data_IF_128969354862
#
_entry.id   IF_128969354862
#
_cell.length_a   1.000
_cell.length_b   1.000
_cell.length_c   1.000
_cell.angle_alpha   90.00
_cell.angle_beta   90.00
_cell.angle_gamma   90.00
#
_symmetry.space_group_name_H-M   'P 1'
#
loop_
_entity.id
_entity.type
_entity.pdbx_description
1 polymer ?
#
# COMPACT_ATOMS: atom_id res chain seq x y z
N UNK A 1 -12.03 -34.62 -5.88
CA UNK A 1 -10.41 -34.04 -5.70
C UNK A 1 -9.89 -35.50 -5.44
N UNK A 2 -10.01 -36.57 -5.09
CA UNK A 2 -9.57 -37.67 -5.33
C UNK A 2 -9.23 -37.93 -5.82
N UNK A 3 -10.07 -37.90 -7.08
CA UNK A 3 -10.44 -38.44 -8.84
C UNK A 3 -9.22 -37.70 -9.53
N UNK A 4 -8.91 -36.34 -8.91
CA UNK A 4 -8.22 -35.43 -9.58
C UNK A 4 -6.93 -35.69 -9.71
N UNK A 5 -6.28 -36.52 -8.14
CA UNK A 5 -4.93 -37.60 -8.39
C UNK A 5 -4.44 -36.42 -7.48
N UNK A 6 -4.77 -36.30 -6.45
CA UNK A 6 -4.10 -34.56 -4.96
C UNK A 6 -2.93 -35.95 -4.47
N UNK A 7 -1.69 -35.35 -4.01
CA UNK A 7 -0.85 -36.26 -3.52
C UNK A 7 -0.59 -36.42 -2.29
N UNK A 8 -1.46 -35.72 -1.93
CA UNK A 8 -1.67 -34.85 0.04
C UNK A 8 -2.87 -34.85 0.70
N UNK A 9 -3.20 -35.06 1.71
CA UNK A 9 -3.73 -34.39 2.78
C UNK A 9 -3.22 -33.53 3.82
N UNK A 10 -4.41 -32.95 4.66
CA UNK A 10 -3.97 -32.54 5.96
C UNK A 10 -4.85 -32.78 6.39
N UNK A 11 -4.91 -33.42 7.61
CA UNK A 11 -6.10 -33.69 8.86
C UNK A 11 -6.20 -33.06 9.86
N UNK A 12 -7.23 -31.91 9.91
CA UNK A 12 -6.95 -31.13 11.01
C UNK A 12 -7.38 -32.08 12.39
N UNK A 13 -7.22 -30.88 13.60
CA UNK A 13 -7.31 -31.00 14.96
C UNK A 13 -8.91 -30.63 15.11
N UNK A 14 -10.13 -30.97 14.13
CA UNK A 14 -11.49 -30.59 14.24
C UNK A 14 -11.71 -31.73 15.16
N UNK A 15 -12.79 -31.98 15.87
CA UNK A 15 -14.00 -32.65 16.07
C UNK A 15 -14.90 -32.87 15.16
N UNK A 16 -15.32 -34.21 14.82
CA UNK A 16 -16.49 -34.25 13.64
C UNK A 16 -17.74 -35.58 14.48
N UNK A 17 -18.38 -35.09 15.26
CA UNK A 17 -19.45 -35.81 15.84
C UNK A 17 -20.23 -37.04 15.19
N UNK A 18 -19.88 -36.68 13.76
CA UNK A 18 -21.35 -37.11 12.91
C UNK A 18 -20.46 -38.44 12.21
N UNK A 19 -19.07 -38.67 12.36
CA UNK A 19 -17.93 -39.33 11.79
C UNK A 19 -17.37 -40.25 12.75
N UNK A 20 -17.19 -39.74 14.04
CA UNK A 20 -16.64 -40.18 15.38
C UNK A 20 -17.15 -39.97 16.66
N UNK A 21 -18.21 -40.64 17.49
CA UNK A 21 -18.79 -40.00 18.63
C UNK A 21 -17.39 -39.80 19.81
N UNK A 22 -16.28 -40.70 19.89
CA UNK A 22 -15.20 -40.62 20.40
C UNK A 22 -15.03 -39.41 21.27
N UNK A 23 -15.38 -38.02 20.48
CA UNK A 23 -15.20 -36.84 20.84
C UNK A 23 -13.48 -36.56 21.22
N UNK A 24 -12.79 -37.38 19.99
CA UNK A 24 -11.48 -37.48 19.82
C UNK A 24 -11.33 -36.22 18.39
N UNK A 25 -10.07 -35.56 18.66
CA UNK A 25 -9.34 -34.56 17.18
C UNK A 25 -9.90 -35.57 15.84
N UNK A 26 -10.05 -35.02 14.41
CA UNK A 26 -10.50 -36.09 13.38
C UNK A 26 -8.77 -36.67 12.62
N UNK A 27 -8.09 -35.74 13.31
CA UNK A 27 -6.79 -36.19 12.99
C UNK A 27 -5.84 -37.35 14.38
N UNK A 28 -6.63 -38.07 15.15
CA UNK A 28 -6.49 -39.26 15.51
C UNK A 28 -7.45 -40.05 15.93
N UNK A 29 -8.51 -40.06 14.71
CA UNK A 29 -9.52 -40.88 14.65
C UNK A 29 -9.15 -41.72 13.36
N UNK A 30 -9.09 -43.03 14.00
CA UNK A 30 -9.26 -44.23 12.74
C UNK A 30 -10.11 -43.82 12.24
N UNK A 31 -11.77 -44.03 13.03
CA UNK A 31 -12.93 -43.89 11.80
C UNK A 31 -12.67 -43.05 10.68
N UNK A 32 -12.27 -41.74 10.80
CA UNK A 32 -12.11 -40.62 9.54
C UNK A 32 -10.71 -41.22 8.66
N UNK A 33 -9.66 -41.61 9.28
CA UNK A 33 -8.44 -41.45 8.23
C UNK A 33 -8.58 -43.13 7.97
N UNK A 34 -8.40 -44.15 8.44
CA UNK A 34 -8.43 -44.85 7.75
C UNK A 34 -10.21 -45.76 7.64
N UNK A 35 -10.68 -46.02 8.49
CA UNK A 35 -12.28 -46.19 7.55
C UNK A 35 -12.64 -45.43 6.85
N UNK A 36 -13.17 -43.85 6.65
CA UNK A 36 -13.64 -43.20 5.72
C UNK A 36 -12.37 -42.87 4.80
N UNK A 37 -11.32 -42.02 5.40
CA UNK A 37 -10.42 -41.61 3.93
C UNK A 37 -9.87 -42.98 3.09
N UNK A 38 -9.42 -43.67 3.90
CA UNK A 38 -8.48 -44.63 3.30
C UNK A 38 -9.64 -45.85 2.16
N UNK A 39 -10.31 -46.43 3.36
CA UNK A 39 -10.88 -47.73 2.49
C UNK A 39 -12.55 -47.26 1.94
N UNK A 40 -13.15 -46.28 2.45
CA UNK A 40 -14.30 -45.86 2.22
C UNK A 40 -14.15 -44.45 0.77
N UNK A 41 -13.31 -43.82 0.92
CA UNK A 41 -13.13 -42.67 -0.40
C UNK A 41 -11.75 -42.99 -0.99
N UNK A 42 -11.08 -44.35 -0.93
CA UNK A 42 -9.99 -44.77 -1.74
C UNK A 42 -8.82 -44.08 -1.56
N UNK A 43 -8.53 -43.40 -0.86
CA UNK A 43 -7.17 -42.08 -0.95
C UNK A 43 -5.85 -42.57 -0.71
N UNK A 44 -5.14 -42.58 -1.33
CA UNK A 44 -3.87 -43.16 -1.59
C UNK A 44 -2.70 -42.46 -1.40
N UNK A 45 -2.96 -41.23 -1.62
CA UNK A 45 -2.22 -40.24 -1.30
C UNK A 45 -1.31 -39.87 0.28
N UNK A 46 -0.51 -38.85 0.84
CA UNK A 46 0.00 -38.84 1.85
C UNK A 46 -1.13 -37.90 2.92
N UNK A 47 -1.21 -38.71 3.95
CA UNK A 47 -2.15 -38.00 5.16
C UNK A 47 -1.20 -37.28 6.12
N UNK A 48 -0.91 -36.10 6.25
CA UNK A 48 -0.52 -35.11 7.15
C UNK A 48 -1.14 -34.82 8.43
N UNK A 49 -0.65 -34.98 9.60
CA UNK A 49 -1.50 -34.26 10.78
C UNK A 49 -1.44 -32.75 10.79
N UNK A 50 -1.84 -31.87 11.32
CA UNK A 50 -1.88 -30.44 11.58
C UNK A 50 -1.32 -30.53 12.50
N UNK A 51 -0.36 -29.12 12.87
CA UNK A 51 0.78 -28.99 13.74
C UNK A 51 0.27 -29.95 15.21
N UNK A 52 1.44 -31.69 15.40
CA UNK A 52 1.12 -32.12 17.05
C UNK A 52 1.63 -31.22 18.29
N UNK A 53 1.66 -29.66 18.02
CA UNK A 53 1.51 -29.06 19.47
C UNK A 53 0.90 -27.98 19.74
N UNK A 54 -0.17 -28.22 19.28
CA UNK A 54 -1.69 -27.70 19.36
C UNK A 54 -2.37 -28.10 20.62
N UNK A 55 -2.78 -27.12 21.05
CA UNK A 55 -3.67 -27.55 22.23
C UNK A 55 -4.91 -28.66 22.04
N UNK A 56 -5.34 -28.20 21.23
CA UNK A 56 -6.44 -28.95 20.53
C UNK A 56 -5.86 -31.11 20.36
N UNK A 57 -4.69 -31.40 20.80
CA UNK A 57 -4.31 -32.78 20.81
C UNK A 57 -3.18 -32.82 22.01
N UNK A 58 -3.20 -31.89 22.74
CA UNK A 58 -1.94 -32.53 23.67
C UNK A 58 -2.81 -31.93 24.77
N UNK A 59 -3.96 -31.59 24.77
CA UNK A 59 -4.86 -31.81 26.18
C UNK A 59 -5.12 -32.93 26.59
N UNK A 60 -4.26 -33.21 27.44
CA UNK A 60 -4.59 -34.38 28.47
C UNK A 60 -3.81 -35.50 28.39
N UNK A 61 -2.54 -34.89 27.03
CA UNK A 61 -2.07 -35.92 27.11
C UNK A 61 -0.19 -35.65 27.06
N UNK A 62 0.63 -36.48 27.22
CA UNK A 62 2.08 -36.47 27.75
C UNK A 62 2.77 -36.31 26.64
N UNK A 63 3.51 -35.15 26.60
CA UNK A 63 4.37 -35.41 24.86
C UNK A 63 4.86 -36.71 24.23
N UNK A 64 4.55 -36.91 23.19
CA UNK A 64 4.57 -38.15 22.03
C UNK A 64 3.36 -38.96 22.14
N UNK A 65 2.23 -38.96 23.16
CA UNK A 65 1.43 -39.99 23.27
C UNK A 65 -0.06 -39.41 21.78
N UNK A 66 -0.16 -38.12 21.38
CA UNK A 66 -0.82 -37.89 20.55
C UNK A 66 -0.15 -38.12 18.97
N UNK A 67 1.20 -38.30 19.30
CA UNK A 67 2.02 -38.88 18.04
C UNK A 67 1.64 -40.22 17.62
N UNK A 68 1.60 -40.94 18.77
CA UNK A 68 1.36 -42.75 18.77
C UNK A 68 0.17 -42.74 18.03
N UNK A 69 -1.01 -42.16 19.02
CA UNK A 69 -2.81 -42.62 18.60
C UNK A 69 -2.66 -41.70 17.30
N UNK A 70 -1.97 -41.00 16.45
CA UNK A 70 -2.35 -40.14 14.83
C UNK A 70 -1.35 -41.38 14.21
N UNK A 71 -0.34 -41.97 14.41
CA UNK A 71 0.30 -43.30 13.45
C UNK A 71 -0.87 -44.18 13.25
N UNK A 72 -1.60 -44.61 14.85
CA UNK A 72 -2.17 -45.55 14.74
C UNK A 72 -3.66 -45.58 14.13
N UNK A 73 -4.35 -44.17 14.05
CA UNK A 73 -5.38 -43.65 13.29
C UNK A 73 -5.17 -43.75 11.48
N UNK A 74 -3.55 -43.73 11.44
CA UNK A 74 -3.72 -44.02 9.70
C UNK A 74 -2.49 -42.94 8.99
N UNK A 75 -2.36 -41.60 9.83
CA UNK A 75 -1.33 -40.64 9.24
C UNK A 75 -0.16 -40.97 8.97
N UNK A 76 0.19 -40.74 8.24
CA UNK A 76 1.52 -40.94 7.66
C UNK A 76 2.56 -40.11 7.75
N UNK A 77 2.67 -38.59 8.22
CA UNK A 77 3.17 -37.92 8.61
C UNK A 77 2.49 -37.09 10.01
N UNK A 78 3.86 -37.08 10.98
CA UNK A 78 3.34 -36.14 11.59
C UNK A 78 3.99 -34.50 11.74
N UNK A 79 3.32 -33.66 11.57
CA UNK A 79 3.66 -32.50 11.44
C UNK A 79 4.08 -31.41 12.93
N UNK A 80 5.19 -30.99 12.84
CA UNK A 80 5.74 -30.61 14.37
C UNK A 80 4.97 -30.97 15.74
N UNK A 81 5.68 -32.15 15.78
CA UNK A 81 5.68 -32.94 17.45
C UNK A 81 6.25 -31.73 18.20
N UNK A 82 5.44 -31.68 19.35
CA UNK A 82 5.78 -31.01 20.75
C UNK A 82 7.16 -31.51 21.01
N UNK A 83 7.66 -32.71 21.30
CA UNK A 83 9.00 -33.50 21.37
C UNK A 83 9.55 -34.30 20.61
N UNK A 84 9.88 -34.33 19.52
CA UNK A 84 10.57 -35.46 18.48
C UNK A 84 11.38 -36.55 19.35
N UNK A 85 12.02 -36.32 20.37
CA UNK A 85 12.91 -37.51 21.00
C UNK A 85 11.42 -38.10 21.99
N UNK A 86 10.99 -37.70 23.24
CA UNK A 86 9.94 -38.19 23.32
C UNK A 86 8.70 -39.04 22.34
N UNK A 87 8.37 -38.29 21.34
CA UNK A 87 7.76 -39.07 19.88
C UNK A 87 8.12 -40.10 19.53
N UNK A 88 9.35 -40.25 19.45
CA UNK A 88 10.18 -41.58 19.02
C UNK A 88 10.27 -42.76 19.68
N UNK A 89 10.65 -42.03 21.51
CA UNK A 89 10.79 -42.97 22.37
C UNK A 89 9.41 -43.64 22.40
N UNK A 90 8.21 -42.97 22.58
CA UNK A 90 6.97 -43.82 22.62
C UNK A 90 6.64 -44.23 21.22
N UNK A 91 6.81 -44.15 20.26
CA UNK A 91 6.83 -44.88 19.34
C UNK A 91 7.41 -46.49 19.07
N UNK A 92 8.80 -45.89 19.52
CA UNK A 92 9.46 -47.58 19.99
C UNK A 92 8.74 -48.27 21.13
N UNK A 93 8.08 -47.17 21.69
CA UNK A 93 7.65 -48.40 23.07
C UNK A 93 6.26 -49.26 22.26
N UNK A 94 5.41 -48.27 22.10
CA UNK A 94 4.08 -48.68 20.95
C UNK A 94 4.63 -49.74 19.94
N UNK A 95 5.31 -50.01 19.25
CA UNK A 95 5.61 -51.16 18.64
C UNK A 95 6.10 -52.57 19.38
N UNK A 96 7.06 -52.62 20.43
CA UNK A 96 7.42 -53.48 21.36
C UNK A 96 5.94 -53.54 22.17
N UNK A 97 5.11 -52.81 21.98
CA UNK A 97 3.38 -53.37 22.93
C UNK A 97 2.47 -53.75 22.16
N UNK A 98 2.84 -53.91 20.61
CA UNK A 98 2.13 -54.10 19.74
C UNK A 98 0.60 -53.17 19.10
N UNK A 99 0.90 -52.06 19.67
CA UNK A 99 0.11 -51.23 19.47
C UNK A 99 0.32 -50.56 18.66
N UNK A 100 1.33 -50.37 17.23
CA UNK A 100 2.10 -49.93 16.26
C UNK A 100 2.61 -51.22 15.92
N UNK A 101 3.07 -51.72 14.17
CA UNK A 101 3.79 -52.57 14.19
C UNK A 101 4.89 -51.91 13.12
N UNK A 102 6.20 -52.96 13.11
CA UNK A 102 6.91 -52.55 12.36
C UNK A 102 6.67 -52.18 10.75
N UNK A 103 5.80 -52.80 10.34
CA UNK A 103 5.20 -52.94 8.99
C UNK A 103 4.52 -51.32 8.72
N UNK A 104 4.11 -51.39 9.78
CA UNK A 104 2.76 -49.71 9.20
C UNK A 104 3.87 -48.51 9.62
N UNK A 105 5.10 -49.14 10.27
CA UNK A 105 5.45 -48.07 10.16
C UNK A 105 6.78 -47.70 8.24
N UNK A 106 7.02 -48.67 8.27
CA UNK A 106 7.85 -49.41 7.29
C UNK A 106 7.28 -48.90 5.96
N UNK A 107 5.51 -49.27 6.19
CA UNK A 107 4.89 -48.73 4.62
C UNK A 107 4.91 -46.78 5.07
N UNK A 108 4.27 -46.39 5.98
CA UNK A 108 4.36 -44.88 5.93
C UNK A 108 5.78 -44.13 5.64
N UNK A 109 6.69 -44.97 5.90
CA UNK A 109 8.34 -44.37 5.13
C UNK A 109 8.27 -44.93 3.93
N UNK A 110 7.64 -45.92 3.50
CA UNK A 110 7.64 -46.15 1.88
C UNK A 110 6.93 -44.97 1.06
N UNK A 111 6.08 -44.66 1.65
CA UNK A 111 5.12 -43.76 1.00
C UNK A 111 5.46 -42.34 0.56
N UNK A 112 6.30 -42.02 1.69
CA UNK A 112 7.19 -40.50 2.10
C UNK A 112 8.22 -40.89 0.92
N UNK A 113 9.05 -41.94 1.11
CA UNK A 113 10.22 -41.66 0.04
C UNK A 113 9.64 -41.79 -1.43
N UNK A 114 8.58 -43.12 -1.66
CA UNK A 114 8.21 -42.88 -2.86
C UNK A 114 8.06 -41.17 -3.60
N UNK A 115 6.69 -40.29 -2.72
CA UNK A 115 6.45 -39.44 -2.63
C UNK A 115 7.97 -37.97 -3.48
N UNK A 116 8.66 -38.26 -2.18
CA UNK A 116 9.81 -37.53 -2.77
C UNK A 116 10.55 -38.18 -3.72
N UNK A 117 11.09 -39.63 -4.38
CA UNK A 117 11.25 -39.55 -5.31
C UNK A 117 10.01 -39.24 -6.74
N UNK A 118 9.37 -39.30 -6.72
CA UNK A 118 8.22 -38.36 -7.77
C UNK A 118 8.26 -37.01 -7.96
N UNK A 119 7.98 -36.14 -6.55
CA UNK A 119 7.91 -35.12 -6.32
C UNK A 119 9.00 -33.95 -6.40
N UNK A 120 10.24 -34.63 -5.81
CA UNK A 120 10.95 -33.88 -5.31
C UNK A 120 12.53 -34.05 -5.69
N UNK A 121 13.17 -35.50 -6.08
CA UNK A 121 14.12 -35.99 -6.70
C UNK A 121 14.41 -34.69 -8.04
N UNK A 122 13.87 -35.00 -8.74
CA UNK A 122 13.49 -34.62 -10.07
C UNK A 122 14.10 -33.46 -10.48
N UNK A 123 13.62 -32.63 -9.53
CA UNK A 123 13.80 -31.08 -9.20
C UNK A 123 14.57 -30.45 -8.30
N UNK A 124 15.37 -31.96 -7.50
CA UNK A 124 16.42 -31.11 -6.56
C UNK A 124 17.59 -30.42 -7.68
N UNK A 125 17.91 -29.14 -7.66
CA UNK A 125 19.50 -28.60 -8.02
C UNK A 125 19.61 -27.66 -6.85
N UNK A 126 20.68 -27.51 -6.62
CA UNK A 126 21.93 -26.81 -5.47
C UNK A 126 21.03 -25.39 -6.13
N UNK A 127 20.97 -24.62 -4.73
CA UNK A 127 20.06 -23.49 -4.79
C UNK A 127 21.52 -22.30 -5.47
N UNK A 128 20.85 -21.82 -6.40
CA UNK A 128 22.11 -20.64 -6.53
C UNK A 128 21.94 -19.30 -5.72
N UNK A 129 23.03 -19.34 -4.92
CA UNK A 129 22.74 -17.93 -3.81
C UNK A 129 23.24 -17.11 -4.51
N UNK A 130 24.18 -17.20 -5.63
CA UNK A 130 24.62 -15.71 -6.54
C UNK A 130 22.96 -14.65 -6.70
N UNK A 131 23.00 -13.64 -5.61
CA UNK A 131 22.52 -12.41 -6.05
C UNK A 131 20.81 -12.78 -5.58
N UNK A 132 20.74 -13.77 -4.50
CA UNK A 132 19.25 -14.39 -4.01
C UNK A 132 18.57 -13.21 -3.67
N UNK A 133 19.11 -12.63 -2.73
CA UNK A 133 18.54 -11.10 -2.77
C UNK A 133 17.86 -10.48 -3.55
N UNK A 134 18.14 -10.11 -4.67
CA UNK A 134 18.25 -9.46 -6.31
C UNK A 134 16.99 -10.15 -6.50
N UNK A 135 17.17 -11.45 -6.38
CA UNK A 135 15.78 -12.40 -7.39
C UNK A 135 14.89 -12.30 -6.14
N UNK A 136 14.68 -12.60 -5.14
CA UNK A 136 13.56 -12.29 -4.04
C UNK A 136 13.23 -11.47 -4.41
N UNK A 137 13.79 -10.42 -4.40
CA UNK A 137 12.70 -8.73 -4.24
C UNK A 137 13.04 -8.17 -5.36
N UNK A 138 12.79 -8.72 -6.67
CA UNK A 138 13.26 -8.39 -8.07
C UNK A 138 12.14 -6.69 -8.21
N UNK A 139 12.49 -5.97 -8.88
CA UNK A 139 11.63 -5.06 -9.64
C UNK A 139 10.17 -5.14 -9.60
N UNK A 140 10.04 -6.76 -10.01
CA UNK A 140 8.65 -6.60 -10.85
C UNK A 140 8.05 -7.45 -9.49
N UNK A 141 8.74 -8.31 -8.59
CA UNK A 141 7.84 -8.76 -7.33
C UNK A 141 7.71 -7.83 -6.59
N UNK A 142 8.16 -6.43 -6.39
CA UNK A 142 7.84 -5.56 -5.77
C UNK A 142 6.73 -4.47 -6.87
N UNK A 143 6.64 -4.57 -7.74
CA UNK A 143 5.73 -3.89 -8.34
C UNK A 143 4.31 -4.69 -8.15
N UNK A 144 4.57 -6.28 -8.32
CA UNK A 144 3.25 -6.78 -8.18
C UNK A 144 2.76 -7.11 -6.83
N UNK A 145 3.36 -6.81 -5.75
CA UNK A 145 2.93 -6.31 -4.29
C UNK A 145 2.50 -5.25 -4.18
N UNK A 146 2.80 -3.91 -4.90
CA UNK A 146 2.27 -2.63 -4.66
C UNK A 146 0.76 -2.67 -5.67
N UNK A 147 0.51 -3.65 -6.48
CA UNK A 147 -0.76 -3.90 -7.57
C UNK A 147 -1.62 -4.07 -6.48
N UNK A 148 -0.73 -5.61 -5.87
CA UNK A 148 -1.98 -6.56 -5.02
C UNK A 148 -2.57 -5.23 -3.73
N UNK A 149 -1.64 -4.79 -3.28
CA UNK A 149 -2.45 -3.58 -1.76
C UNK A 149 -3.31 -3.02 -2.55
N UNK A 150 -2.10 -2.26 -4.01
CA UNK A 150 -3.81 -1.19 -3.78
C UNK A 150 -4.82 -1.35 -4.49
N UNK A 151 -5.01 -2.56 -5.04
CA UNK A 151 -6.47 -3.09 -5.54
C UNK A 151 -6.63 -3.61 -4.05
N UNK A 152 -6.23 -4.15 -3.10
CA UNK A 152 -6.94 -4.50 -1.44
C UNK A 152 -7.42 -3.53 -1.44
N UNK A 153 -6.68 -2.52 -1.37
CA UNK A 153 -7.51 -1.11 -0.34
C UNK A 153 -9.39 -1.03 -0.73
N UNK A 154 -10.17 -0.98 0.61
CA UNK A 154 -12.09 -1.38 0.74
C UNK A 154 -11.60 -0.25 1.37
N UNK A 155 -12.46 0.92 0.90
CA UNK A 155 -13.67 1.61 1.54
C UNK A 155 -14.67 1.20 1.62
N UNK A 156 -14.73 1.18 3.12
CA UNK A 156 -16.31 0.48 3.87
C UNK A 156 -17.19 1.24 4.38
N UNK A 157 -17.05 2.78 4.31
CA UNK A 157 -17.95 3.73 4.56
C UNK A 157 -17.19 4.62 3.71
N UNK A 158 -18.33 6.02 3.36
CA UNK A 158 -17.68 7.32 2.82
C UNK A 158 -19.20 8.39 2.98
N UNK A 159 -19.44 8.68 4.15
CA UNK A 159 -20.35 9.45 4.11
C UNK A 159 -20.09 10.97 3.25
N UNK A 160 -21.60 11.54 2.57
CA UNK A 160 -21.59 12.79 2.24
C UNK A 160 -20.35 12.80 1.25
N UNK A 161 -20.08 11.42 1.11
CA UNK A 161 -18.92 11.66 -0.75
C UNK A 161 -17.80 12.18 -0.22
N UNK A 162 -17.33 12.20 1.02
CA UNK A 162 -15.72 12.88 1.64
C UNK A 162 -14.70 12.62 1.07
N UNK A 163 -14.65 11.23 0.63
CA UNK A 163 -13.06 10.63 -0.41
C UNK A 163 -13.40 10.58 -1.65
N UNK A 164 -12.47 10.94 -2.30
CA UNK A 164 -11.33 11.77 -2.28
C UNK A 164 -11.46 13.12 -1.71
N UNK A 165 -10.55 13.55 -1.09
CA UNK A 165 -10.57 14.75 -0.45
C UNK A 165 -10.61 15.71 -1.48
N UNK A 166 -11.40 16.88 -2.11
CA UNK A 166 -10.93 17.92 -3.05
C UNK A 166 -10.81 19.00 -2.89
N UNK A 167 -11.34 19.49 -1.74
CA UNK A 167 -11.45 20.92 -1.20
C UNK A 167 -9.96 20.98 -0.16
N UNK A 168 -9.29 20.83 -0.95
CA UNK A 168 -7.75 20.45 0.01
C UNK A 168 -7.32 22.45 0.32
N UNK A 169 -7.96 23.12 0.23
CA UNK A 169 -7.50 24.74 -0.05
C UNK A 169 -8.33 25.47 1.16
N UNK A 170 -9.34 24.67 1.57
CA UNK A 170 -10.09 24.69 3.15
C UNK A 170 -10.21 23.93 4.00
N UNK A 171 -9.28 22.71 3.82
CA UNK A 171 -8.85 21.63 5.08
C UNK A 171 -7.94 21.59 5.74
N UNK A 172 -7.77 21.86 7.17
CA UNK A 172 -6.80 22.15 7.86
C UNK A 172 -6.23 20.24 8.52
N UNK A 173 -5.84 19.70 7.66
CA UNK A 173 -5.57 18.27 7.94
C UNK A 173 -4.64 17.76 8.92
N UNK A 174 -4.67 16.94 9.63
CA UNK A 174 -3.94 16.66 11.05
C UNK A 174 -3.85 15.22 10.51
N UNK A 175 -2.52 13.92 10.95
CA UNK A 175 -2.96 12.76 11.19
C UNK A 175 -2.76 12.03 12.39
N UNK A 176 -3.55 11.33 13.26
CA UNK A 176 -3.23 10.85 14.31
C UNK A 176 -2.97 9.40 14.29
N UNK A 177 -1.75 8.73 14.34
CA UNK A 177 -1.14 7.38 14.61
C UNK A 177 -1.51 7.07 15.87
N UNK A 178 -2.61 5.83 16.06
CA UNK A 178 -2.90 5.73 17.37
C UNK A 178 -2.22 4.26 17.76
N UNK A 179 -1.57 3.98 18.13
CA UNK A 179 -0.49 2.73 18.57
C UNK A 179 1.05 2.77 18.92
N UNK A 180 1.47 1.70 19.01
CA UNK A 180 2.94 2.02 19.28
C UNK A 180 3.69 1.63 18.00
N UNK A 181 2.94 1.51 17.17
CA UNK A 181 3.76 0.96 15.79
C UNK A 181 3.80 2.26 15.13
N UNK A 182 5.32 2.53 14.58
CA UNK A 182 5.38 4.41 13.69
C UNK A 182 4.24 3.66 11.97
N UNK A 183 4.13 4.97 11.44
CA UNK A 183 3.72 4.73 10.21
C UNK A 183 4.07 5.74 9.18
N UNK A 184 5.78 5.94 9.11
CA UNK A 184 6.16 6.59 8.36
C UNK A 184 5.95 7.00 6.97
N UNK A 185 5.43 5.47 6.34
CA UNK A 185 5.40 5.93 4.74
C UNK A 185 3.67 6.37 4.63
N UNK A 186 2.82 5.73 5.61
CA UNK A 186 1.69 6.68 5.70
C UNK A 186 1.73 8.06 5.67
N UNK A 187 2.29 9.00 6.95
CA UNK A 187 3.07 10.30 7.08
C UNK A 187 3.35 10.44 5.32
N UNK A 188 4.28 10.43 5.24
CA UNK A 188 5.08 11.11 4.20
C UNK A 188 4.40 11.12 2.66
N UNK A 189 3.86 9.96 2.61
CA UNK A 189 2.67 9.67 1.52
C UNK A 189 1.05 10.82 1.67
N UNK A 190 1.02 10.99 3.25
CA UNK A 190 0.36 12.34 2.83
C UNK A 190 0.29 13.44 2.48
N UNK A 191 1.41 14.17 2.60
CA UNK A 191 2.29 15.11 2.62
C UNK A 191 2.76 14.98 1.42
N UNK A 192 2.74 14.47 0.66
CA UNK A 192 3.10 14.54 -0.91
C UNK A 192 1.38 15.09 -1.68
N UNK A 193 0.51 15.17 -0.69
CA UNK A 193 -0.99 15.90 -1.74
C UNK A 193 -1.05 16.97 -0.92
N UNK A 194 -0.82 17.23 0.54
CA UNK A 194 -1.09 18.34 0.97
C UNK A 194 -0.25 18.34 2.78
N UNK A 195 -0.32 19.74 2.56
CA UNK A 195 0.55 19.96 4.43
C UNK A 195 -0.55 19.30 5.39
N UNK A 196 0.09 17.99 6.20
CA UNK A 196 -0.22 17.23 7.55
C UNK A 196 0.82 17.51 8.76
N UNK A 197 -0.24 18.16 9.86
CA UNK A 197 -0.01 17.61 11.01
C UNK A 197 0.38 16.54 11.31
N UNK A 198 1.46 15.87 11.88
CA UNK A 198 1.17 14.61 12.67
C UNK A 198 1.46 14.54 14.05
N UNK A 199 0.70 13.86 14.06
CA UNK A 199 0.24 13.12 15.78
C UNK A 199 0.30 11.38 16.46
N UNK A 200 0.95 11.34 17.33
CA UNK A 200 1.03 10.07 18.38
C UNK A 200 0.35 9.94 19.30
N UNK A 201 -0.24 8.80 19.23
CA UNK A 201 -0.91 8.32 20.79
C UNK A 201 -0.49 6.85 21.09
N UNK A 202 0.19 6.47 22.23
CA UNK A 202 0.05 4.92 22.56
C UNK A 202 -1.12 4.44 23.76
N UNK A 203 -1.94 3.52 23.26
CA UNK A 203 -2.68 2.96 24.23
C UNK A 203 -2.30 2.98 25.72
N UNK A 204 -2.83 3.43 26.56
CA UNK A 204 -2.69 3.59 27.76
C UNK A 204 -1.98 5.05 28.31
N UNK A 205 -1.94 5.60 27.71
CA UNK A 205 -1.87 6.97 27.29
C UNK A 205 -2.53 7.41 28.98
N UNK A 206 -1.70 8.80 29.51
CA UNK A 206 -2.53 9.22 31.04
C UNK A 206 -3.38 10.18 30.15
N UNK A 207 -4.54 10.75 30.89
CA UNK A 207 -5.42 11.56 30.81
C UNK A 207 -5.18 12.78 30.55
N UNK A 208 -3.87 13.68 31.07
CA UNK A 208 -2.99 14.43 30.34
C UNK A 208 -2.91 14.59 29.37
N UNK A 209 -1.95 13.67 28.58
CA UNK A 209 -1.46 13.32 26.99
C UNK A 209 -2.84 13.12 26.29
N UNK A 210 -4.09 12.24 26.02
CA UNK A 210 -5.00 12.80 25.28
C UNK A 210 -5.85 13.79 25.69
N UNK A 211 -6.15 14.80 26.90
CA UNK A 211 -6.56 16.26 26.97
C UNK A 211 -5.24 17.17 25.99
N UNK A 212 -4.12 16.51 26.27
CA UNK A 212 -3.38 17.71 25.02
C UNK A 212 -3.34 17.39 23.87
N UNK A 213 -3.50 16.23 23.52
CA UNK A 213 -3.80 15.75 21.81
C UNK A 213 -5.01 16.50 21.61
N UNK A 214 -5.44 16.01 22.07
CA UNK A 214 -7.32 16.78 21.83
C UNK A 214 -7.25 18.43 21.61
N UNK A 215 -7.17 18.79 22.54
CA UNK A 215 -6.66 20.54 22.64
C UNK A 215 -5.23 20.79 21.30
N UNK A 216 -4.98 20.15 21.01
CA UNK A 216 -4.20 20.45 19.59
C UNK A 216 -4.92 19.80 18.73
N UNK A 217 -5.34 19.17 18.49
CA UNK A 217 -6.58 18.86 17.20
C UNK A 217 -7.11 19.58 16.84
N UNK A 218 -7.70 20.66 17.95
CA UNK A 218 -8.92 21.72 17.69
C UNK A 218 -8.58 22.56 16.97
N UNK A 219 -7.44 22.69 16.52
CA UNK A 219 -7.21 23.64 15.25
C UNK A 219 -7.10 23.26 14.00
N UNK A 220 -7.41 21.83 13.70
CA UNK A 220 -7.69 20.94 12.71
C UNK A 220 -9.08 20.52 12.48
N UNK A 221 -9.74 20.65 10.76
CA UNK A 221 -10.50 20.34 10.52
C UNK A 221 -11.23 18.80 10.00
N UNK A 222 -9.94 18.29 9.77
CA UNK A 222 -10.03 17.29 8.91
C UNK A 222 -8.89 16.39 10.07
N UNK A 223 -9.37 15.25 10.68
CA UNK A 223 -8.20 14.32 11.33
C UNK A 223 -8.44 12.91 10.26
N UNK A 224 -7.11 12.53 9.94
CA UNK A 224 -7.19 11.19 9.77
C UNK A 224 -6.32 10.44 10.27
N UNK A 225 -7.17 9.42 10.98
CA UNK A 225 -6.77 8.31 11.89
C UNK A 225 -6.02 7.10 11.10
N UNK A 226 -5.06 6.70 11.72
CA UNK A 226 -4.37 5.15 11.19
C UNK A 226 -4.09 4.68 12.70
N UNK A 227 -4.94 3.76 12.85
CA UNK A 227 -5.06 2.30 13.41
C UNK A 227 -4.26 1.56 14.00
N UNK A 228 -2.41 2.01 14.29
CA UNK A 228 -1.41 1.21 14.11
C UNK A 228 -1.76 -0.08 15.38
N UNK A 229 -2.65 0.51 16.69
CA UNK A 229 -2.19 -0.93 17.28
C UNK A 229 -3.07 -1.99 17.29
N UNK A 230 -4.40 -2.00 15.54
CA UNK A 230 -4.59 -2.56 14.93
C UNK A 230 -3.91 -4.36 14.95
N UNK A 231 -4.78 -5.53 14.60
CA UNK A 231 -3.92 -6.98 15.53
C UNK A 231 -4.81 -7.82 14.22
N UNK A 232 -4.30 -8.64 13.80
CA UNK A 232 -4.73 -10.01 13.13
C UNK A 232 -5.32 -11.22 13.96
N UNK A 233 -5.71 -11.32 15.05
CA UNK A 233 -5.75 -12.17 15.91
C UNK A 233 -6.63 -11.94 16.86
N UNK A 234 -7.87 -12.78 17.09
CA UNK A 234 -8.85 -12.83 17.66
C UNK A 234 -8.37 -11.91 19.43
N UNK A 235 -7.62 -12.68 20.03
CA UNK A 235 -6.97 -12.19 21.46
C UNK A 235 -6.85 -10.53 21.66
N UNK A 236 -7.26 -10.22 22.12
CA UNK A 236 -6.91 -8.77 22.35
C UNK A 236 -8.28 -8.32 21.48
N UNK A 237 -9.25 -8.62 21.04
CA UNK A 237 -10.53 -7.83 19.86
C UNK A 237 -9.42 -7.47 19.09
N UNK A 238 -8.67 -8.08 18.44
CA UNK A 238 -7.85 -7.49 17.07
C UNK A 238 -7.42 -6.08 17.48
N UNK A 239 -7.03 -5.59 18.07
CA UNK A 239 -6.27 -4.39 18.65
C UNK A 239 -7.48 -3.48 18.84
N UNK A 240 -8.86 -3.03 18.85
CA UNK A 240 -10.08 -2.61 19.06
C UNK A 240 -9.61 -2.12 20.80
N UNK A 241 -10.03 -1.02 20.77
CA UNK A 241 -9.74 -0.29 22.13
C UNK A 241 -11.44 0.73 22.60
N UNK A 242 -11.61 0.77 24.18
CA UNK A 242 -12.26 1.85 24.40
C UNK A 242 -11.73 2.73 24.75
N UNK A 243 -10.15 3.16 24.54
CA UNK A 243 -9.52 4.03 24.58
C UNK A 243 -9.86 5.04 23.40
N UNK A 244 -9.63 4.09 22.19
CA UNK A 244 -10.06 4.79 21.22
C UNK A 244 -11.66 5.23 20.80
N UNK A 245 -12.07 4.20 21.04
CA UNK A 245 -13.88 5.09 20.92
C UNK A 245 -14.07 6.23 21.36
N UNK A 246 -12.98 6.41 22.98
CA UNK A 246 -13.33 7.86 23.84
C UNK A 246 -12.85 8.54 22.87
N UNK A 247 -11.35 8.62 22.29
CA UNK A 247 -11.06 9.42 21.33
C UNK A 247 -11.87 9.96 20.17
N UNK A 248 -11.99 9.31 19.40
CA UNK A 248 -13.49 9.78 18.34
C UNK A 248 -14.38 10.32 18.69
N UNK A 249 -14.99 10.37 19.62
CA UNK A 249 -16.33 10.46 20.39
C UNK A 249 -15.50 11.89 20.62
N UNK A 250 -14.45 12.45 21.18
CA UNK A 250 -14.18 13.63 21.63
C UNK A 250 -13.68 14.33 19.94
N UNK A 251 -13.93 13.93 19.12
CA UNK A 251 -13.57 14.52 17.66
C UNK A 251 -14.52 15.01 16.77
N UNK A 252 -15.83 14.84 17.31
CA UNK A 252 -17.12 15.52 17.22
C UNK A 252 -17.10 16.34 16.16
N UNK A 253 -18.05 16.95 15.02
CA UNK A 253 -18.20 17.58 14.37
C UNK A 253 -16.05 18.07 13.38
N UNK A 254 -15.40 17.44 13.44
CA UNK A 254 -14.72 17.02 12.54
C UNK A 254 -14.56 16.16 11.36
N UNK A 255 -14.40 16.49 10.03
CA UNK A 255 -14.52 15.10 9.58
C UNK A 255 -13.21 14.07 9.62
N UNK A 256 -13.63 12.75 9.75
CA UNK A 256 -12.97 11.64 10.64
C UNK A 256 -12.85 10.97 9.52
N UNK A 257 -11.49 10.53 9.01
CA UNK A 257 -11.40 9.26 7.70
C UNK A 257 -10.55 8.46 8.75
N UNK A 258 -11.03 7.17 9.29
CA UNK A 258 -10.15 5.93 10.17
C UNK A 258 -10.05 4.97 8.82
N UNK A 259 -8.46 5.17 9.33
CA UNK A 259 -7.58 3.78 8.21
C UNK A 259 -7.20 2.78 9.08
N UNK A 260 -7.83 1.62 8.91
CA UNK A 260 -7.74 0.16 9.64
C UNK A 260 -6.30 -0.82 9.10
N UNK A 261 -5.76 -1.06 9.20
CA UNK A 261 -4.59 -2.17 8.44
C UNK A 261 -3.95 -3.24 9.53
N UNK A 262 -5.41 -3.81 9.35
CA UNK A 262 -5.30 -5.01 9.52
C UNK A 262 -6.51 -5.83 8.91
N UNK A 263 -6.75 -6.97 10.00
CA UNK A 263 -8.31 -7.88 9.41
C UNK A 263 -9.58 -6.76 10.15
N UNK A 264 -10.31 -6.97 8.52
CA UNK A 264 -11.44 -6.00 8.76
C UNK A 264 -12.46 -6.45 10.18
N UNK A 265 -12.59 -7.72 11.22
CA UNK A 265 -12.67 -7.56 12.34
C UNK A 265 -12.67 -6.77 13.51
N UNK A 266 -11.35 -5.96 13.17
CA UNK A 266 -11.35 -4.95 14.19
C UNK A 266 -11.88 -3.71 14.39
N UNK A 267 -12.65 -3.51 13.40
CA UNK A 267 -13.57 -2.43 12.75
C UNK A 267 -15.06 -2.38 13.60
N UNK A 268 -15.40 -3.18 14.11
CA UNK A 268 -16.15 -4.00 14.79
C UNK A 268 -16.89 -3.31 15.77
N UNK A 269 -16.13 -2.94 16.77
CA UNK A 269 -16.14 -1.72 17.90
C UNK A 269 -16.30 -0.29 17.40
N UNK A 270 -15.59 0.18 15.83
CA UNK A 270 -15.71 1.31 15.97
C UNK A 270 -16.75 1.90 14.87
N UNK A 271 -17.59 0.76 14.21
CA UNK A 271 -18.29 0.56 13.23
C UNK A 271 -19.75 1.46 13.58
N UNK A 272 -20.01 2.15 14.71
CA UNK A 272 -21.15 2.76 15.20
C UNK A 272 -20.63 4.43 15.50
N UNK A 273 -19.48 4.52 15.23
CA UNK A 273 -19.12 6.00 15.52
C UNK A 273 -18.92 6.81 14.45
N UNK A 274 -19.15 8.15 14.68
CA UNK A 274 -19.59 9.48 13.83
C UNK A 274 -17.95 9.84 13.43
N UNK A 275 -17.28 8.62 12.28
CA UNK A 275 -16.37 8.80 11.18
C UNK A 275 -17.14 8.39 10.11
N UNK A 276 -16.88 9.64 9.09
CA UNK A 276 -17.03 10.03 7.69
C UNK A 276 -16.61 8.62 7.27
N UNK A 277 -15.21 8.66 6.63
CA UNK A 277 -14.95 7.31 6.47
C UNK A 277 -14.10 6.46 6.94
N UNK A 278 -14.58 5.00 6.47
CA UNK A 278 -13.32 4.22 7.24
C UNK A 278 -12.69 3.21 5.96
N UNK A 279 -11.51 3.00 5.78
CA UNK A 279 -10.50 2.13 4.99
C UNK A 279 -9.95 1.45 5.68
N UNK A 280 -9.89 0.23 4.84
CA UNK A 280 -9.41 -1.07 5.57
C UNK A 280 -7.96 -0.84 4.15
N UNK A 281 -6.98 -1.43 5.44
CA UNK A 281 -5.51 -1.65 4.01
C UNK A 281 -5.41 -3.14 4.52
N UNK A 282 -5.52 -4.11 5.75
CA UNK A 282 -5.32 -5.38 5.90
C UNK A 282 -4.30 -5.96 6.32
N UNK A 283 -2.95 -4.54 6.10
CA UNK A 283 -1.74 -5.04 6.65
C UNK A 283 -0.84 -3.41 7.18
N UNK A 284 0.35 -3.52 7.64
CA UNK A 284 0.89 -2.38 8.11
C UNK A 284 2.23 -1.84 7.52
N UNK A 285 2.37 -3.30 6.49
CA UNK A 285 3.06 -2.94 5.67
C UNK A 285 4.05 -2.03 4.53
N UNK A 286 4.66 -1.48 4.26
CA UNK A 286 4.83 -0.48 2.99
C UNK A 286 3.89 0.08 2.43
N UNK A 287 3.57 -0.96 1.23
CA UNK A 287 2.66 -0.60 0.33
C UNK A 287 1.16 0.08 0.54
N UNK A 288 0.96 -1.08 1.79
CA UNK A 288 -0.53 -1.18 2.67
C UNK A 288 -0.49 0.67 3.01
N UNK A 289 0.27 0.91 3.35
CA UNK A 289 0.47 2.69 4.22
C UNK A 289 0.14 3.78 3.07
N UNK A 290 1.26 3.10 1.86
CA UNK A 290 1.48 3.95 0.83
C UNK A 290 0.06 4.24 0.28
N UNK A 291 -0.38 3.10 0.21
CA UNK A 291 -1.90 3.00 -1.36
C UNK A 291 -3.00 3.20 0.06
N UNK A 292 -3.16 3.46 1.54
CA UNK A 292 -3.89 4.07 2.22
C UNK A 292 -4.09 5.54 1.97
N UNK A 293 -3.05 6.00 2.35
CA UNK A 293 -2.97 7.56 2.08
C UNK A 293 -3.24 8.09 0.93
N UNK A 294 -2.87 6.92 -0.37
CA UNK A 294 -3.35 7.80 -1.82
C UNK A 294 -4.87 7.41 -2.10
N UNK A 295 -5.32 6.62 -1.73
CA UNK A 295 -7.16 6.21 -1.68
C UNK A 295 -7.51 7.71 -0.74
N UNK A 296 -6.93 8.42 0.33
CA UNK A 296 -7.57 9.50 0.84
C UNK A 296 -7.80 10.10 -0.37
N UNK A 297 -6.54 10.61 -0.97
CA UNK A 297 -6.23 12.09 -2.01
C UNK A 297 -6.78 11.79 -3.50
N UNK A 298 -7.17 10.22 -3.46
CA UNK A 298 -7.44 10.15 -5.47
C UNK A 298 -6.21 9.83 -6.01
N UNK A 299 -5.14 9.50 -5.63
CA UNK A 299 -3.93 9.03 -6.48
C UNK A 299 -4.12 7.47 -6.53
N UNK A 300 -5.18 6.72 -6.28
CA UNK A 300 -5.90 5.70 -6.66
C UNK A 300 -6.94 5.28 -7.02
N UNK A 301 -7.63 4.63 -7.56
CA UNK A 301 -8.85 4.41 -7.28
C UNK A 301 -8.87 3.11 -6.63
N UNK A 302 -10.25 3.52 -5.77
CA UNK A 302 -10.62 2.36 -4.75
C UNK A 302 -11.96 1.64 -5.44
N UNK A 303 -11.45 0.03 -5.59
CA UNK A 303 -12.82 -0.86 -5.66
C UNK A 303 -12.93 -2.10 -4.59
N UNK A 304 -11.95 -1.87 -3.92
CA UNK A 304 -12.02 -3.21 -3.07
C UNK A 304 -12.82 -3.74 -2.14
N UNK A 305 -13.01 -4.93 -2.00
CA UNK A 305 -14.79 -5.40 -1.38
C UNK A 305 -13.59 -6.24 -0.55
N UNK A 306 -14.85 -6.23 0.58
CA UNK A 306 -14.67 -7.12 2.18
C UNK A 306 -14.68 -8.29 1.59
N UNK A 307 -13.44 -9.03 1.95
CA UNK A 307 -13.90 -10.77 1.89
C UNK A 307 -14.44 -11.76 2.99
N UNK A 308 -14.97 -10.84 4.13
CA UNK A 308 -15.49 -11.31 5.31
C UNK A 308 -16.64 -10.20 6.14
N UNK A 309 -18.00 -10.99 6.21
CA UNK A 309 -18.56 -9.74 6.92
C UNK A 309 -18.02 -9.44 8.12
N UNK A 310 -18.15 -8.46 8.84
CA UNK A 310 -18.10 -7.72 9.88
C UNK A 310 -18.91 -7.97 11.04
N UNK A 311 -20.30 -7.39 10.38
CA UNK A 311 -21.33 -7.89 11.59
C UNK A 311 -22.64 -7.01 9.75
N UNK A 312 -23.89 -6.76 10.58
CA UNK A 312 -25.05 -6.31 10.01
C UNK A 312 -24.89 -5.25 9.28
N UNK A 313 -24.02 -4.61 9.62
CA UNK A 313 -23.60 -3.41 8.71
C UNK A 313 -22.47 -3.45 7.49
N UNK A 314 -21.95 -4.25 7.77
CA UNK A 314 -20.62 -4.57 6.77
C UNK A 314 -20.58 -5.79 6.22
N UNK A 315 -21.44 -6.56 5.43
CA UNK A 315 -21.39 -7.79 5.16
C UNK A 315 -20.03 -7.98 4.57
N UNK A 316 -19.90 -9.33 3.82
CA UNK A 316 -18.76 -9.52 2.82
C UNK A 316 -19.68 -8.94 1.63
N UNK A 317 -18.46 -8.19 0.56
CA UNK A 317 -18.58 -7.85 -0.67
C UNK A 317 -18.93 -6.05 -0.59
N UNK A 318 -19.15 -6.00 0.95
CA UNK A 318 -18.99 -4.72 1.00
C UNK A 318 -17.96 -3.77 0.43
N UNK A 319 -18.28 -2.48 -0.50
CA UNK A 319 -17.31 -2.06 -0.57
C UNK A 319 -17.65 -0.76 -1.66
N UNK A 320 -16.94 0.68 -1.24
CA UNK A 320 -17.04 1.36 -2.40
C UNK A 320 -16.41 1.87 -3.15
N UNK A 321 -16.53 2.68 -4.56
CA UNK A 321 -15.69 3.05 -5.32
C UNK A 321 -15.49 3.86 -5.21
N UNK A 322 -13.75 4.55 -5.40
CA UNK A 322 -14.11 6.14 -5.58
C UNK A 322 -13.13 6.38 -6.92
N UNK A 323 -12.87 6.91 -7.75
CA UNK A 323 -12.02 7.70 -8.96
C UNK A 323 -10.99 7.78 -8.64
N UNK A 324 -10.06 7.65 -9.60
CA UNK A 324 -8.39 8.64 -9.23
C UNK A 324 -8.59 10.26 -9.93
N UNK A 325 -8.53 10.67 -8.82
CA UNK A 325 -8.21 12.66 -9.21
C UNK A 325 -6.70 13.03 -9.66
N UNK A 326 -5.81 12.54 -8.62
CA UNK A 326 -4.74 12.97 -8.48
C UNK A 326 -3.80 11.85 -9.71
N UNK A 327 -2.50 12.68 -9.80
CA UNK A 327 -1.32 11.71 -9.80
C UNK A 327 -1.05 10.81 -8.65
N UNK A 328 -1.00 9.63 -8.51
CA UNK A 328 -0.24 8.62 -7.86
C UNK A 328 0.89 8.32 -7.62
N UNK A 329 1.40 7.46 -7.13
CA UNK A 329 2.93 6.99 -6.46
C UNK A 329 3.00 5.83 -6.76
N UNK A 330 3.64 5.12 -7.94
CA UNK A 330 3.84 3.45 -7.99
C UNK A 330 5.12 3.22 -8.27
N UNK A 331 5.96 2.00 -8.78
CA UNK A 331 7.25 1.47 -8.66
C UNK A 331 7.22 1.52 -10.46
N UNK A 332 8.30 1.96 -11.34
CA UNK A 332 8.45 2.06 -12.62
C UNK A 332 7.50 1.09 -13.54
N UNK A 333 7.92 -0.79 -12.90
CA UNK A 333 7.73 -1.48 -13.30
C UNK A 333 6.05 -1.77 -13.37
N UNK A 334 5.41 -1.03 -12.19
CA UNK A 334 3.71 -1.28 -12.78
C UNK A 334 3.24 -0.71 -13.60
N UNK A 335 4.23 0.32 -14.42
CA UNK A 335 3.56 1.27 -15.56
C UNK A 335 4.45 1.00 -16.36
N UNK A 336 5.12 -0.32 -16.81
CA UNK A 336 5.51 -1.05 -18.04
C UNK A 336 6.80 -0.30 -18.25
N UNK A 337 7.60 0.74 -17.17
CA UNK A 337 8.95 1.03 -17.16
C UNK A 337 10.13 0.70 -16.25
N UNK A 338 11.43 0.70 -16.78
CA UNK A 338 12.63 -0.26 -16.03
C UNK A 338 12.85 0.76 -15.00
N UNK A 339 13.11 0.46 -13.87
CA UNK A 339 13.32 1.10 -12.67
C UNK A 339 15.11 1.25 -12.82
N UNK A 340 15.59 0.35 -13.30
CA UNK A 340 17.12 0.45 -14.06
C UNK A 340 18.05 1.67 -14.87
N UNK A 341 16.56 1.40 -16.13
CA UNK A 341 16.92 2.91 -17.01
C UNK A 341 16.53 3.52 -16.34
N UNK A 342 15.63 4.35 -15.63
CA UNK A 342 15.60 5.72 -15.13
C UNK A 342 16.45 6.03 -14.08
N UNK A 343 17.25 4.75 -13.68
CA UNK A 343 18.50 4.89 -12.56
C UNK A 343 19.83 5.87 -13.32
N UNK A 344 19.62 5.63 -14.92
CA UNK A 344 20.61 6.74 -15.65
C UNK A 344 20.18 8.19 -15.96
N UNK A 345 19.09 8.86 -14.93
CA UNK A 345 19.07 9.89 -14.68
C UNK A 345 19.86 10.44 -13.94
N UNK A 346 20.00 9.63 -12.67
CA UNK A 346 20.79 10.24 -11.44
C UNK A 346 22.28 10.27 -12.17
N UNK A 347 23.03 9.19 -13.12
CA UNK A 347 23.96 9.90 -13.67
C UNK A 347 23.55 10.76 -14.34
N UNK A 348 23.29 10.86 -15.28
CA UNK A 348 23.19 11.91 -16.46
C UNK A 348 23.03 13.70 -15.18
N UNK A 349 22.77 13.79 -14.24
CA UNK A 349 22.47 14.96 -13.38
C UNK A 349 23.81 14.94 -12.72
N UNK A 350 24.15 14.16 -11.89
CA UNK A 350 25.43 14.05 -11.59
C UNK A 350 26.82 14.53 -12.45
N UNK A 351 26.52 14.34 -13.56
CA UNK A 351 27.51 14.68 -14.84
C UNK A 351 27.02 16.14 -15.22
N UNK A 352 26.14 16.79 -14.86
CA UNK A 352 25.55 18.36 -15.43
C UNK A 352 26.61 19.23 -14.48
N UNK A 353 25.82 18.62 -12.60
CA UNK A 353 26.64 19.22 -11.88
C UNK A 353 28.11 19.47 -11.96
N UNK A 354 28.63 18.15 -11.75
CA UNK A 354 30.27 18.16 -11.95
C UNK A 354 30.62 18.80 -13.06
N UNK A 355 30.01 19.06 -14.42
CA UNK A 355 30.38 19.87 -15.35
C UNK A 355 30.00 21.58 -15.09
N UNK A 356 29.67 21.86 -13.55
CA UNK A 356 28.87 23.10 -13.29
C UNK A 356 28.10 23.27 -15.03
N UNK A 357 27.56 22.85 -15.39
CA UNK A 357 26.37 23.31 -15.98
C UNK A 357 24.80 23.85 -15.77
N UNK A 358 24.87 23.13 -14.02
CA UNK A 358 23.82 23.70 -13.02
C UNK A 358 24.28 23.68 -11.85
N UNK A 359 23.75 24.23 -10.82
CA UNK A 359 24.27 24.00 -9.38
C UNK A 359 23.34 23.19 -8.59
N UNK A 360 21.95 22.66 -9.41
CA UNK A 360 20.90 21.65 -9.40
C UNK A 360 20.20 21.24 -9.78
N UNK A 361 19.28 20.42 -10.03
CA UNK A 361 18.23 20.01 -10.41
C UNK A 361 17.07 19.02 -10.14
N UNK A 362 16.06 18.91 -10.26
CA UNK A 362 14.79 18.46 -10.43
C UNK A 362 14.00 17.42 -11.36
N UNK A 363 14.16 16.34 -11.53
CA UNK A 363 13.53 15.38 -12.11
C UNK A 363 12.54 14.54 -11.86
N UNK A 364 11.14 14.85 -12.63
CA UNK A 364 10.12 14.09 -12.14
C UNK A 364 9.71 13.28 -13.93
N UNK A 365 9.77 12.15 -13.36
CA UNK A 365 8.56 11.17 -14.24
C UNK A 365 7.55 10.86 -14.52
N UNK A 366 6.61 11.02 -15.09
CA UNK A 366 5.07 10.20 -14.61
C UNK A 366 4.32 9.54 -16.41
N UNK A 367 4.15 8.56 -15.91
CA UNK A 367 3.21 7.76 -16.88
C UNK A 367 2.02 7.11 -16.51
N UNK A 368 0.83 7.22 -17.36
CA UNK A 368 0.07 6.58 -17.05
C UNK A 368 -1.17 7.06 -15.70
N UNK A 369 -0.45 8.23 -15.77
CA UNK A 369 -1.14 9.23 -14.16
C UNK A 369 -0.31 8.62 -13.03
N UNK A 370 0.22 7.89 -13.34
CA UNK A 370 1.40 7.92 -12.07
C UNK A 370 2.87 8.28 -11.64
N UNK A 371 3.36 9.28 -10.36
CA UNK A 371 4.56 9.20 -10.46
C UNK A 371 5.56 7.81 -9.96
N UNK A 372 6.43 7.71 -11.21
CA UNK A 372 7.40 6.74 -11.09
C UNK A 372 8.81 6.87 -10.96
N UNK A 373 9.02 8.38 -10.80
CA UNK A 373 10.46 8.60 -10.44
C UNK A 373 10.25 10.59 -10.48
N UNK A 374 10.73 10.45 -8.60
CA UNK A 374 11.28 12.12 -8.36
C UNK A 374 12.56 12.59 -7.78
N UNK A 375 13.35 12.64 -8.29
CA UNK A 375 14.50 13.15 -7.46
C UNK A 375 14.97 14.72 -7.57
N UNK A 376 15.53 15.29 -6.91
CA UNK A 376 15.89 16.55 -6.47
C UNK A 376 17.88 16.37 -6.46
N UNK A 377 18.53 17.17 -7.16
CA UNK A 377 19.91 16.97 -7.39
C UNK A 377 20.75 17.54 -7.13
N UNK A 378 21.56 17.79 -6.30
CA UNK A 378 22.80 19.15 -5.99
C UNK A 378 22.14 20.44 -4.61
N UNK A 379 22.47 21.57 -5.65
CA UNK A 379 22.08 22.55 -4.24
C UNK A 379 21.54 23.99 -5.14
N UNK A 380 21.11 24.89 -4.65
CA UNK A 380 20.13 25.73 -5.38
C UNK A 380 20.98 26.33 -5.81
N UNK A 381 21.95 26.89 -5.21
CA UNK A 381 23.45 27.62 -6.20
C UNK A 381 24.74 27.18 -6.06
N UNK A 382 25.80 27.56 -6.83
CA UNK A 382 27.09 27.15 -6.87
C UNK A 382 27.86 27.28 -4.88
N UNK A 383 27.38 28.11 -4.45
CA UNK A 383 27.74 28.31 -3.25
C UNK A 383 27.35 26.76 -1.97
N UNK A 384 26.73 26.18 -2.57
CA UNK A 384 26.27 25.14 -2.02
C UNK A 384 25.93 25.07 -0.55
N UNK A 385 25.17 26.27 -0.29
CA UNK A 385 24.56 26.47 1.26
C UNK A 385 23.35 25.60 1.53
N UNK A 386 22.66 25.86 0.41
CA UNK A 386 21.06 25.34 0.29
C UNK A 386 21.22 24.16 -0.65
N UNK A 387 20.71 22.67 0.01
CA UNK A 387 20.65 21.91 -0.69
C UNK A 387 19.21 21.75 -1.65
N UNK A 388 19.35 21.23 -2.39
CA UNK A 388 18.34 20.99 -3.36
C UNK A 388 17.32 20.23 -3.23
N UNK A 389 15.68 20.44 -3.19
CA UNK A 389 14.87 19.40 -2.93
C UNK A 389 13.82 19.03 -3.44
N UNK A 390 12.90 18.14 -3.52
CA UNK A 390 11.88 17.85 -4.39
C UNK A 390 11.08 19.48 -4.20
N UNK A 391 10.63 19.76 -3.24
CA UNK A 391 9.98 21.07 -2.91
C UNK A 391 10.59 22.17 -3.10
N UNK A 392 11.15 22.25 -3.93
CA UNK A 392 12.10 23.65 -4.21
C UNK A 392 10.80 24.39 -5.42
N UNK A 393 10.96 25.33 -5.13
CA UNK A 393 9.44 26.43 -6.16
C UNK A 393 10.89 26.53 -7.47
N UNK A 394 10.41 26.62 -8.67
CA UNK A 394 11.23 27.38 -10.13
C UNK A 394 10.44 28.04 -10.93
N UNK A 395 11.39 28.86 -11.07
CA UNK A 395 10.66 30.17 -12.05
C UNK A 395 10.58 28.88 -13.46
N UNK A 396 9.31 28.87 -13.83
CA UNK A 396 9.14 28.28 -15.04
C UNK A 396 9.07 28.51 -16.10
N UNK A 397 9.30 29.86 -16.24
CA UNK A 397 10.14 31.10 -17.42
C UNK A 397 8.78 30.47 -18.65
N UNK A 398 8.92 30.42 -19.78
CA UNK A 398 8.19 30.45 -20.81
C UNK A 398 7.45 28.73 -20.89
N UNK A 399 7.72 28.19 -19.88
CA UNK A 399 6.58 27.15 -19.38
C UNK A 399 5.14 27.78 -19.17
N UNK A 400 5.66 29.30 -18.06
CA UNK A 400 3.83 29.86 -18.18
C UNK A 400 2.86 29.81 -19.65
N UNK A 401 3.76 29.80 -20.71
CA UNK A 401 2.65 30.08 -21.86
C UNK A 401 1.56 28.64 -22.27
N UNK A 402 2.07 27.78 -21.67
CA UNK A 402 1.19 26.27 -21.73
C UNK A 402 0.79 26.02 -20.35
N UNK A 403 1.50 26.61 -19.04
CA UNK A 403 0.98 26.05 -18.14
C UNK A 403 -0.51 26.92 -16.93
N UNK A 404 -0.23 28.19 -17.74
CA UNK A 404 -0.84 29.22 -17.34
C UNK A 404 -2.02 30.12 -18.54
N UNK A 405 -0.99 30.69 -19.40
CA UNK A 405 -2.12 31.33 -20.39
C UNK A 405 -3.04 30.45 -21.37
N UNK A 406 -2.74 29.18 -21.81
CA UNK A 406 -2.81 28.35 -22.37
C UNK A 406 -4.54 28.14 -21.76
N UNK A 407 -4.42 27.81 -21.00
CA UNK A 407 -5.51 27.17 -19.63
C UNK A 407 -6.72 27.92 -19.88
N UNK A 408 -5.93 29.68 -19.47
CA UNK A 408 -6.90 30.70 -19.44
C UNK A 408 -7.70 31.02 -20.32
N UNK A 409 -6.65 31.12 -21.40
CA UNK A 409 -7.59 31.11 -22.97
C UNK A 409 -8.51 30.12 -23.20
N UNK A 410 -8.81 28.82 -22.57
CA UNK A 410 -9.18 28.23 -23.46
C UNK A 410 -10.83 28.21 -22.22
N UNK A 411 -10.03 28.72 -21.27
CA UNK A 411 -11.50 28.86 -20.21
C UNK A 411 -12.37 29.96 -21.34
N UNK A 412 -11.59 30.91 -21.42
CA UNK A 412 -12.59 32.15 -22.11
C UNK A 412 -13.05 31.63 -23.16
N UNK A 413 -12.58 30.99 -24.35
CA UNK A 413 -13.39 29.85 -25.31
C UNK A 413 -14.23 29.37 -24.89
N UNK A 414 -14.31 28.36 -23.70
CA UNK A 414 -15.33 27.59 -23.69
C UNK A 414 -16.60 28.18 -23.13
N UNK A 415 -16.07 29.39 -22.59
CA UNK A 415 -17.54 30.81 -21.84
C UNK A 415 -17.67 31.59 -23.22
N UNK A 416 -16.84 31.63 -24.20
CA UNK A 416 -16.90 32.16 -25.51
C UNK A 416 -17.09 33.26 -25.12
N UNK A 417 -16.33 34.00 -24.12
CA UNK A 417 -16.04 35.69 -24.48
C UNK A 417 -14.51 35.41 -25.74
N UNK A 418 -14.34 34.38 -25.92
CA UNK A 418 -13.45 34.73 -27.07
C UNK A 418 -13.33 33.97 -28.23
N UNK A 419 -12.97 34.02 -29.37
CA UNK A 419 -13.01 32.99 -30.71
C UNK A 419 -11.24 32.50 -31.45
N UNK A 420 -11.11 31.94 -32.08
CA UNK A 420 -10.26 31.36 -32.45
C UNK A 420 -9.44 32.56 -33.62
N UNK A 421 -10.50 32.85 -34.61
CA UNK A 421 -10.44 33.14 -35.99
C UNK A 421 -10.85 34.95 -35.48
N UNK A 422 -10.80 35.25 -34.63
CA UNK A 422 -11.33 37.10 -34.18
C UNK A 422 -10.04 37.76 -34.20
N UNK A 423 -10.02 39.22 -34.51
CA UNK A 423 -8.59 39.94 -34.51
C UNK A 423 -8.31 40.17 -33.56
N UNK A 424 -6.94 40.04 -32.70
CA UNK A 424 -6.54 40.47 -31.35
C UNK A 424 -6.85 41.76 -30.73
N UNK A 425 -7.12 42.66 -32.08
CA UNK A 425 -7.95 44.25 -31.33
C UNK A 425 -9.83 44.32 -30.79
N UNK A 426 -10.03 43.37 -30.92
CA UNK A 426 -11.12 42.89 -30.88
C UNK A 426 -11.27 43.19 -29.10
N UNK A 427 -10.44 42.41 -28.45
CA UNK A 427 -9.64 42.21 -27.09
C UNK A 427 -8.53 43.10 -25.87
N UNK A 428 -7.59 43.56 -27.12
CA UNK A 428 -6.85 44.95 -27.06
C UNK A 428 -6.91 45.85 -27.83
N UNK A 429 -7.37 46.84 -27.03
CA UNK A 429 -7.74 48.56 -28.05
C UNK A 429 -5.91 48.74 -28.23
N UNK A 430 -5.27 48.69 -27.77
CA UNK A 430 -3.61 48.89 -28.13
C UNK A 430 -3.52 48.61 -29.04
N UNK A 431 -3.83 47.47 -30.12
CA UNK A 431 -3.54 47.27 -31.23
C UNK A 431 -3.96 48.18 -32.77
N UNK A 432 -4.88 48.92 -32.34
CA UNK A 432 -5.65 49.40 -33.22
C UNK A 432 -5.19 50.37 -34.12
N UNK A 433 -5.20 50.38 -35.31
CA UNK A 433 -5.11 51.24 -36.37
C UNK A 433 -2.90 50.92 -36.34
N UNK A 434 -2.36 49.89 -36.10
CA UNK A 434 -1.39 49.44 -36.22
C UNK A 434 -1.22 48.39 -36.99
N UNK A 435 -0.22 47.79 -38.24
CA UNK A 435 0.25 46.72 -38.86
C UNK A 435 -0.53 45.40 -38.22
N UNK A 436 -0.68 45.47 -36.85
CA UNK A 436 -1.07 44.20 -36.11
C UNK A 436 -2.46 43.97 -35.76
N UNK A 437 -3.31 44.91 -36.25
CA UNK A 437 -4.88 45.21 -36.21
C UNK A 437 -5.20 43.62 -36.17
N UNK A 438 -5.16 42.76 -37.44
CA UNK A 438 -5.61 41.40 -38.14
C UNK A 438 -5.15 40.51 -37.54
N UNK A 439 -3.95 40.44 -36.85
CA UNK A 439 -3.16 39.63 -36.31
C UNK A 439 -4.79 38.77 -35.27
N UNK A 440 -5.21 37.12 -35.54
CA UNK A 440 -6.49 36.53 -35.20
C UNK A 440 -5.39 35.90 -33.35
N UNK A 441 -6.43 35.61 -32.61
CA UNK A 441 -5.39 34.41 -31.48
C UNK A 441 -5.52 33.43 -31.72
N UNK A 442 -5.54 32.68 -32.79
CA UNK A 442 -5.17 31.44 -33.44
C UNK A 442 -3.86 31.65 -33.92
N UNK A 443 -3.47 32.83 -34.58
CA UNK A 443 -1.98 32.92 -35.11
C UNK A 443 -1.09 33.12 -34.09
N UNK A 444 -1.32 34.10 -32.42
CA UNK A 444 -0.90 33.94 -31.20
C UNK A 444 -0.49 32.95 -30.86
N UNK A 445 -1.62 31.96 -30.52
CA UNK A 445 -1.55 30.48 -29.82
C UNK A 445 -0.26 29.51 -31.24
N UNK A 446 -0.37 29.59 -31.86
CA UNK A 446 0.30 29.00 -33.17
C UNK A 446 1.81 29.71 -32.95
N UNK A 447 2.05 30.52 -33.01
CA UNK A 447 3.49 31.21 -33.08
C UNK A 447 3.43 31.71 -34.07
N UNK A 448 2.28 31.71 -35.23
CA UNK A 448 2.08 31.84 -36.70
C UNK A 448 2.45 33.98 -36.77
N UNK A 449 1.98 34.61 -35.90
CA UNK A 449 1.49 35.95 -36.01
C UNK A 449 2.94 37.14 -36.66
N UNK A 450 3.87 36.38 -36.85
CA UNK A 450 4.65 37.42 -37.75
C UNK A 450 5.73 38.40 -36.45
N UNK A 451 4.99 37.97 -35.02
CA UNK A 451 5.38 38.95 -34.48
C UNK A 451 7.34 38.56 -33.89
N UNK A 452 7.85 39.71 -33.71
CA UNK A 452 9.34 39.50 -32.97
C UNK A 452 9.11 38.37 -31.72
N UNK A 453 10.34 37.25 -31.48
CA UNK A 453 10.40 36.82 -30.33
C UNK A 453 10.68 37.65 -29.16
N UNK A 454 11.13 38.46 -29.45
CA UNK A 454 11.69 39.63 -27.92
C UNK A 454 11.97 40.82 -28.73
N UNK A 455 11.38 42.12 -27.23
CA UNK A 455 11.95 43.05 -27.74
C UNK A 455 12.64 43.81 -26.47
N UNK A 456 13.58 43.97 -26.56
CA UNK A 456 14.73 44.61 -25.04
C UNK A 456 14.46 45.97 -24.91
N UNK A 457 13.29 46.38 -24.49
CA UNK A 457 12.40 47.60 -24.30
C UNK A 457 13.69 48.76 -23.54
N UNK A 458 14.48 48.26 -22.82
CA UNK A 458 15.46 49.04 -22.04
C UNK A 458 16.10 49.49 -23.29
N UNK A 459 17.04 49.00 -24.02
CA UNK A 459 18.04 49.42 -24.89
C UNK A 459 17.82 50.47 -25.81
N UNK A 460 15.94 50.76 -26.06
CA UNK A 460 15.54 51.72 -26.83
C UNK A 460 15.04 52.85 -25.55
N UNK A 461 14.75 52.30 -24.43
CA UNK A 461 14.26 53.82 -23.61
C UNK A 461 15.83 54.29 -22.62
N UNK A 462 16.66 53.67 -22.92
CA UNK A 462 17.98 54.54 -22.76
C UNK A 462 18.83 55.48 -23.35
N UNK A 463 19.03 56.47 -23.05
CA UNK A 463 19.48 57.07 -23.89
C UNK A 463 21.77 56.97 -23.51
N UNK A 464 21.92 55.73 -24.13
CA UNK A 464 23.40 55.77 -23.67
C UNK A 464 24.24 56.28 -24.07
N UNK A 465 24.05 57.65 -25.10
CA UNK A 465 25.16 58.96 -24.74
C UNK A 465 25.15 59.95 -23.80
N UNK A 466 23.71 59.67 -22.78
CA UNK A 466 23.82 60.64 -21.97
C UNK A 466 24.51 60.03 -20.52
N UNK A 467 24.31 58.79 -20.91
CA UNK A 467 24.32 58.01 -19.30
C UNK A 467 25.65 58.12 -19.27
N UNK A 468 26.02 58.75 -17.95
CA UNK A 468 26.93 58.51 -16.56
C UNK A 468 26.94 57.81 -15.53
N UNK A 469 27.53 56.86 -15.60
CA UNK A 469 27.39 55.89 -14.41
C UNK A 469 27.04 54.09 -14.20
N UNK A 470 26.80 53.58 -13.27
CA UNK A 470 26.61 52.18 -13.43
C UNK A 470 24.73 51.95 -13.47
N UNK A 471 24.21 51.39 -14.58
CA UNK A 471 22.61 50.92 -14.87
C UNK A 471 22.39 50.87 -13.51
N UNK A 472 22.94 49.35 -12.95
CA UNK A 472 22.58 48.46 -11.69
C UNK A 472 23.70 49.00 -10.61
N UNK A 473 23.19 49.23 -9.36
CA UNK A 473 23.52 49.14 -7.67
C UNK A 473 24.21 47.66 -7.45
N UNK A 474 25.66 47.54 -7.31
CA UNK A 474 25.95 46.01 -6.33
C UNK A 474 25.87 46.14 -5.29
N UNK A 475 24.29 46.58 -4.87
CA UNK A 475 23.69 46.03 -3.81
C UNK A 475 22.77 44.85 -3.25
#
# INVERSE_FOLDING_TARGET
LFEAGIPGVMIAHLNVPSYDTANIPASLSKQIITDLLRDKLHFDGLCFTDAMNMKGVTKGRTPGEADVEALAAGNDILLFPENVEASVRKIKAAIRKGVLTKEMINEKCRKVLKAKAEFVLPYVAPVDTARLTERLSSPSAKALLQETYAKAITLVKNDGLLLPLTHLDTLRIASLNFGDRKAPVFESTLEKYAPCAHFSLSPGASKEKVEKLITNLSEYNCVILYNSAARNTASRQFGATMELVNIIKQLKGKHIVFCHPATPYGIDLYSYLPMDAIIVSYSHDTPAQQFAAQAIFGGINVNGKLPVSINRYYPAGTGLSTPKLRLGYYQPESCGMDSQILLKIDSICQAAIKAKATPGCQVLVAKDGYIVYNKAFGFNTYDRKKKNTTDNIYDIASITKIAATLPAVMMLYDQQYITLDSPIVRYSYSLRETDKQDITVKELLLHSAGLRASFSFFQHAIDWDKMQGRLFTTK
#
